data_IF_256663277373
#
_entry.id   IF_256663277373
#
_cell.length_a   1.000
_cell.length_b   1.000
_cell.length_c   1.000
_cell.angle_alpha   90.00
_cell.angle_beta   90.00
_cell.angle_gamma   90.00
#
_symmetry.space_group_name_H-M   'P 1'
#
loop_
_entity.id
_entity.type
_entity.pdbx_description
1 polymer ?
#
# COMPACT_ATOMS: atom_id res chain seq x y z
N UNK A 1 39.64 -8.55 40.93
CA UNK A 1 40.33 -7.09 40.46
C UNK A 1 41.06 -7.45 39.06
N UNK A 2 40.75 -6.62 38.03
CA UNK A 2 41.40 -6.94 36.99
C UNK A 2 41.59 -5.79 36.34
N UNK A 3 41.48 -4.61 36.00
CA UNK A 3 40.98 -3.29 35.35
C UNK A 3 42.11 -3.76 33.79
N UNK A 4 40.78 -3.60 32.99
CA UNK A 4 41.83 -3.53 31.53
C UNK A 4 41.34 -2.18 30.91
N UNK A 5 42.14 -1.20 30.64
CA UNK A 5 41.93 -0.01 30.62
C UNK A 5 42.37 -0.06 28.64
N UNK A 6 41.96 -0.23 27.63
CA UNK A 6 42.23 0.27 26.31
C UNK A 6 41.65 1.28 25.67
N UNK A 7 42.60 1.87 25.36
CA UNK A 7 43.10 3.19 24.90
C UNK A 7 41.99 3.57 23.62
N UNK A 8 41.50 5.01 23.77
CA UNK A 8 41.25 5.59 22.12
C UNK A 8 42.16 5.70 21.20
N UNK A 9 41.87 5.68 20.36
CA UNK A 9 42.49 5.80 19.11
C UNK A 9 41.55 6.53 18.03
N UNK A 10 41.84 7.86 18.12
CA UNK A 10 41.07 9.25 17.53
C UNK A 10 42.21 8.92 15.93
N UNK A 11 41.92 8.65 14.73
CA UNK A 11 42.43 9.30 13.51
C UNK A 11 41.55 10.39 12.96
N UNK A 12 41.87 11.35 13.00
CA UNK A 12 41.50 12.84 12.33
C UNK A 12 42.37 13.17 11.58
N UNK A 13 41.86 12.87 9.63
CA UNK A 13 42.04 12.85 8.85
C UNK A 13 40.87 13.45 7.31
N UNK A 14 41.04 14.47 7.16
CA UNK A 14 40.55 15.07 6.11
C UNK A 14 40.02 15.97 5.81
N UNK A 15 41.19 17.03 5.33
CA UNK A 15 40.74 18.30 4.39
C UNK A 15 39.61 18.71 3.86
N UNK A 16 39.01 19.51 4.29
CA UNK A 16 38.10 20.72 3.99
C UNK A 16 38.62 21.54 2.39
N UNK A 17 38.53 21.11 1.22
CA UNK A 17 37.77 21.86 0.10
C UNK A 17 36.68 22.48 -0.07
N UNK A 18 37.60 23.83 0.25
CA UNK A 18 36.35 24.89 -0.11
C UNK A 18 36.13 24.93 -1.96
N UNK A 19 35.11 24.53 -2.55
CA UNK A 19 34.60 24.46 -3.67
C UNK A 19 33.83 25.87 -3.53
N UNK A 20 33.85 26.98 -4.65
CA UNK A 20 33.38 28.35 -4.60
C UNK A 20 31.89 27.34 -5.39
N UNK A 21 30.84 28.51 -4.68
CA UNK A 21 29.44 28.22 -5.53
C UNK A 21 29.91 28.79 -7.41
N UNK A 22 29.24 28.18 -7.57
CA UNK A 22 29.29 28.51 -9.48
C UNK A 22 28.06 29.19 -9.15
N UNK A 23 27.92 30.50 -10.42
CA UNK A 23 26.66 31.50 -10.04
C UNK A 23 25.57 30.75 -11.03
N UNK A 24 24.30 30.69 -10.85
CA UNK A 24 23.52 29.53 -11.89
C UNK A 24 23.30 30.20 -12.66
N UNK A 25 23.22 29.48 -13.86
CA UNK A 25 23.29 29.72 -15.37
C UNK A 25 21.64 30.72 -15.12
N UNK A 26 21.02 31.86 -16.07
CA UNK A 26 19.75 31.88 -16.21
C UNK A 26 19.02 31.27 -16.98
N UNK A 27 17.57 30.83 -15.94
CA UNK A 27 16.64 30.01 -16.36
C UNK A 27 16.30 30.64 -17.78
N UNK A 28 15.98 29.54 -19.11
CA UNK A 28 15.30 30.33 -20.13
C UNK A 28 13.39 30.52 -19.73
N UNK A 29 13.82 31.82 -20.11
CA UNK A 29 12.03 32.59 -19.80
C UNK A 29 10.94 31.33 -20.78
N UNK A 30 10.14 31.24 -19.77
CA UNK A 30 8.73 30.25 -20.06
C UNK A 30 8.04 31.16 -21.04
N UNK A 31 7.80 30.18 -22.38
CA UNK A 31 6.31 31.06 -22.84
C UNK A 31 5.68 31.57 -22.47
N UNK A 32 5.30 32.35 -22.49
CA UNK A 32 3.88 33.47 -21.97
C UNK A 32 2.92 33.11 -22.80
N UNK A 33 1.81 31.73 -22.59
CA UNK A 33 0.80 31.11 -23.69
C UNK A 33 -0.82 32.15 -23.05
N UNK A 34 -1.17 33.04 -23.90
CA UNK A 34 -2.08 33.90 -23.38
C UNK A 34 -3.60 32.97 -23.51
N UNK A 35 -4.57 33.40 -22.73
CA UNK A 35 -5.83 32.18 -22.13
C UNK A 35 -6.79 32.78 -23.47
N UNK A 36 -7.17 31.17 -24.61
CA UNK A 36 -7.42 31.83 -25.63
C UNK A 36 -9.44 31.98 -24.86
N UNK A 37 -10.44 32.63 -25.01
CA UNK A 37 -11.83 32.85 -24.57
C UNK A 37 -12.44 32.25 -25.23
N UNK A 38 -12.94 31.11 -24.46
CA UNK A 38 -14.14 30.43 -25.25
C UNK A 38 -14.89 30.77 -25.83
N UNK A 39 -15.98 30.62 -26.73
CA UNK A 39 -17.06 31.12 -27.37
C UNK A 39 -18.37 31.01 -26.26
N UNK A 40 -19.10 32.09 -26.01
CA UNK A 40 -19.79 32.49 -24.91
C UNK A 40 -21.60 31.50 -25.98
N UNK A 41 -22.00 30.58 -25.93
CA UNK A 41 -23.12 29.74 -26.22
C UNK A 41 -24.20 31.23 -25.76
N UNK A 42 -24.51 31.56 -26.67
CA UNK A 42 -25.79 32.33 -26.57
C UNK A 42 -26.86 31.46 -26.16
N UNK A 43 -27.41 31.18 -25.27
CA UNK A 43 -28.58 30.85 -24.85
C UNK A 43 -30.40 31.53 -25.48
N UNK A 44 -30.40 31.43 -25.89
CA UNK A 44 -31.89 31.59 -26.97
C UNK A 44 -33.00 30.28 -27.24
N UNK A 45 -33.35 30.00 -26.37
CA UNK A 45 -34.01 28.41 -26.55
C UNK A 45 -35.40 28.69 -26.42
N UNK A 46 -35.94 28.76 -27.83
CA UNK A 46 -37.41 29.06 -27.92
C UNK A 46 -38.24 27.77 -27.11
N UNK A 47 -39.32 27.96 -25.91
CA UNK A 47 -39.93 27.16 -25.04
C UNK A 47 -40.81 26.26 -25.55
N UNK A 48 -40.37 25.15 -25.80
CA UNK A 48 -40.63 24.24 -26.37
C UNK A 48 -41.37 23.27 -25.06
N UNK A 49 -42.76 23.27 -25.49
CA UNK A 49 -43.54 22.17 -24.16
C UNK A 49 -42.98 20.81 -24.06
N UNK A 50 -42.27 20.73 -22.83
CA UNK A 50 -41.75 19.24 -22.51
C UNK A 50 -42.68 18.04 -22.46
N UNK A 51 -42.91 17.38 -23.41
CA UNK A 51 -43.71 16.30 -23.34
C UNK A 51 -42.86 15.39 -22.48
N UNK A 52 -43.43 15.09 -21.14
CA UNK A 52 -42.95 13.49 -20.11
C UNK A 52 -42.72 12.38 -20.72
N UNK A 53 -41.74 12.22 -21.24
CA UNK A 53 -41.50 10.73 -21.65
C UNK A 53 -41.22 9.89 -20.61
N UNK A 54 -42.28 8.69 -20.51
CA UNK A 54 -42.61 7.56 -19.92
C UNK A 54 -41.18 7.64 -18.79
N UNK A 55 -41.23 7.87 -17.18
CA UNK A 55 -39.63 7.95 -16.76
C UNK A 55 -39.59 6.34 -17.29
N UNK A 56 -38.14 5.78 -17.75
CA UNK A 56 -37.65 4.16 -17.96
C UNK A 56 -37.82 4.12 -15.94
N UNK A 57 -38.27 3.11 -15.19
CA UNK A 57 -38.03 2.96 -13.99
C UNK A 57 -37.15 2.90 -13.31
N UNK A 58 -36.74 3.97 -13.08
CA UNK A 58 -35.33 4.32 -12.29
C UNK A 58 -35.07 3.41 -10.92
N UNK A 59 -34.81 2.21 -11.14
CA UNK A 59 -34.26 0.91 -10.73
C UNK A 59 -33.20 1.47 -10.42
N UNK A 60 -32.98 2.24 -8.66
CA UNK A 60 -31.53 2.41 -8.55
C UNK A 60 -30.88 0.98 -8.10
N UNK A 61 -30.22 1.01 -9.15
CA UNK A 61 -29.44 -0.16 -8.96
C UNK A 61 -28.32 0.16 -7.92
N UNK A 62 -28.83 -0.96 -7.18
CA UNK A 62 -28.25 -1.12 -5.98
C UNK A 62 -27.04 -1.90 -5.96
N UNK A 63 -25.80 -1.37 -6.18
CA UNK A 63 -24.56 -1.94 -6.87
C UNK A 63 -24.43 -3.57 -6.00
N UNK A 64 -24.44 -4.18 -6.95
CA UNK A 64 -24.53 -6.20 -6.32
C UNK A 64 -23.55 -6.20 -4.89
N UNK A 65 -24.38 -6.43 -4.22
CA UNK A 65 -23.62 -6.39 -2.84
C UNK A 65 -22.28 -7.74 -2.91
N UNK A 66 -20.62 -7.35 -3.03
CA UNK A 66 -19.96 -8.14 -3.23
C UNK A 66 -19.90 -8.76 -1.60
N UNK A 67 -19.69 -10.18 -1.93
CA UNK A 67 -18.78 -11.00 -0.78
C UNK A 67 -17.78 -11.04 -0.55
N UNK A 68 -17.26 -11.34 0.71
CA UNK A 68 -15.46 -11.53 0.69
C UNK A 68 -15.23 -13.08 0.82
N UNK A 69 -14.33 -13.99 0.49
CA UNK A 69 -14.24 -14.93 0.64
C UNK A 69 -13.67 -15.31 2.73
N UNK A 70 -14.23 -16.50 3.23
CA UNK A 70 -14.37 -16.89 4.23
C UNK A 70 -12.49 -16.61 5.05
N UNK A 71 -11.71 -17.05 4.18
CA UNK A 71 -10.47 -17.05 4.35
C UNK A 71 -9.49 -15.51 4.31
N UNK A 72 -10.51 -14.62 3.49
CA UNK A 72 -10.19 -13.32 3.28
C UNK A 72 -10.60 -12.40 4.75
N UNK A 73 -11.77 -13.06 5.41
CA UNK A 73 -12.58 -11.71 6.31
C UNK A 73 -11.85 -12.13 7.33
N UNK A 74 -12.20 -10.78 8.25
CA UNK A 74 -10.77 -11.00 9.33
C UNK A 74 -12.00 -11.81 10.62
N UNK A 75 -10.82 -12.80 10.60
CA UNK A 75 -10.98 -14.30 11.79
C UNK A 75 -9.62 -14.97 11.84
N UNK A 76 -10.07 -16.26 12.67
CA UNK A 76 -8.79 -17.15 12.64
C UNK A 76 -8.70 -18.33 11.72
N UNK A 77 -9.14 -18.08 10.65
CA UNK A 77 -9.14 -18.60 9.38
C UNK A 77 -7.98 -19.04 8.80
N UNK A 78 -7.52 -17.80 9.11
CA UNK A 78 -5.72 -18.08 8.04
C UNK A 78 -5.23 -17.26 9.04
N UNK A 79 -3.57 -17.87 8.93
CA UNK A 79 -2.64 -17.36 9.86
C UNK A 79 -1.38 -17.31 8.72
N UNK A 80 -1.07 -16.45 8.21
CA UNK A 80 -0.38 -16.16 7.52
C UNK A 80 0.40 -14.71 7.65
N UNK A 81 2.02 -15.40 7.68
CA UNK A 81 3.21 -14.48 8.75
C UNK A 81 3.58 -13.87 6.88
N UNK A 82 3.50 -12.41 6.52
CA UNK A 82 3.98 -11.76 5.52
C UNK A 82 5.33 -11.89 5.22
N UNK A 83 6.56 -12.20 6.46
CA UNK A 83 7.43 -12.53 6.06
C UNK A 83 8.27 -13.92 5.47
N UNK A 84 6.85 -14.43 5.50
CA UNK A 84 7.70 -16.30 5.54
C UNK A 84 6.55 -16.45 3.94
N UNK A 85 7.22 -16.90 3.35
CA UNK A 85 6.44 -17.62 1.66
C UNK A 85 5.13 -18.27 1.80
N UNK A 86 4.50 -18.23 0.73
CA UNK A 86 3.37 -18.69 0.79
C UNK A 86 2.82 -19.99 1.02
N UNK A 87 3.71 -21.09 0.80
CA UNK A 87 3.59 -21.99 1.10
C UNK A 87 3.49 -22.50 2.65
N UNK A 88 3.73 -21.75 3.59
CA UNK A 88 3.73 -21.70 4.81
C UNK A 88 2.78 -20.76 5.59
N UNK A 89 1.62 -20.45 4.82
CA UNK A 89 0.57 -20.12 5.28
C UNK A 89 0.00 -21.39 5.73
N UNK A 90 -0.68 -21.12 7.29
CA UNK A 90 -1.54 -21.96 7.61
C UNK A 90 -2.63 -21.82 7.94
N UNK A 91 -3.74 -22.64 7.35
CA UNK A 91 -5.33 -22.52 7.08
C UNK A 91 -5.57 -23.36 8.64
N UNK A 92 -6.76 -23.13 9.42
CA UNK A 92 -7.77 -23.52 10.52
C UNK A 92 -7.87 -25.24 10.22
N UNK A 93 -7.49 -25.98 11.24
CA UNK A 93 -7.58 -27.81 10.68
C UNK A 93 -8.49 -28.09 9.55
N UNK A 94 -9.89 -27.62 9.86
CA UNK A 94 -11.35 -28.17 9.41
C UNK A 94 -11.35 -26.93 7.87
N UNK A 95 -9.98 -26.55 7.26
CA UNK A 95 -10.26 -25.58 5.96
C UNK A 95 -9.32 -26.57 5.14
N UNK A 96 -9.66 -27.14 3.77
CA UNK A 96 -8.83 -27.85 2.93
C UNK A 96 -7.99 -26.99 2.47
N UNK A 97 -6.89 -27.22 1.93
CA UNK A 97 -5.28 -26.04 1.14
C UNK A 97 -5.85 -25.81 0.04
N UNK A 98 -7.07 -26.46 -0.44
CA UNK A 98 -7.40 -25.94 -2.02
C UNK A 98 -8.12 -24.26 -1.86
N UNK A 99 -9.08 -24.25 -0.55
CA UNK A 99 -9.44 -23.06 -0.23
C UNK A 99 -8.54 -21.69 -0.91
N UNK A 100 -7.16 -22.06 -0.98
CA UNK A 100 -6.19 -20.78 -0.97
C UNK A 100 -6.73 -20.31 -2.49
N UNK A 101 -6.94 -21.72 -3.65
CA UNK A 101 -7.39 -21.42 -4.98
C UNK A 101 -8.69 -20.83 -5.06
N UNK A 102 -10.37 -20.61 -4.16
CA UNK A 102 -11.24 -20.65 -4.59
C UNK A 102 -10.89 -18.63 -4.99
N UNK A 103 -12.29 -18.08 -5.63
CA UNK A 103 -12.36 -16.63 -5.69
C UNK A 103 -12.63 -16.20 -4.48
N UNK A 104 -11.64 -14.86 -4.37
CA UNK A 104 -11.74 -13.91 -3.42
C UNK A 104 -12.82 -13.18 -2.95
N UNK A 105 -13.59 -12.53 -4.11
CA UNK A 105 -14.55 -12.51 -3.79
C UNK A 105 -15.88 -12.52 -4.84
N UNK A 106 -16.92 -12.70 -4.22
CA UNK A 106 -18.70 -12.88 -5.09
C UNK A 106 -19.49 -12.03 -5.17
N UNK A 107 -19.42 -11.60 -6.26
CA UNK A 107 -19.46 -12.12 -7.65
C UNK A 107 -17.80 -11.39 -8.14
N UNK A 108 -17.75 -12.95 -8.88
CA UNK A 108 -16.07 -12.73 -9.53
C UNK A 108 -15.71 -11.36 -9.59
N UNK A 109 -14.61 -10.81 -9.35
CA UNK A 109 -13.82 -9.84 -9.98
C UNK A 109 -12.70 -9.75 -10.12
N UNK A 110 -12.13 -8.98 -11.08
CA UNK A 110 -11.09 -9.03 -12.18
C UNK A 110 -10.21 -8.08 -11.25
N UNK A 111 -10.63 -6.64 -11.21
CA UNK A 111 -9.43 -5.84 -9.92
C UNK A 111 -10.53 -5.99 -8.46
N UNK A 112 -9.09 -5.77 -7.88
CA UNK A 112 -9.29 -5.79 -6.63
C UNK A 112 -8.15 -4.53 -5.79
N UNK A 113 -8.97 -3.70 -5.10
CA UNK A 113 -7.99 -2.36 -4.52
C UNK A 113 -8.16 -2.27 -2.67
N UNK A 114 -7.09 -3.30 -2.42
CA UNK A 114 -6.91 -2.95 -0.81
C UNK A 114 -5.84 -1.80 -0.30
N UNK A 115 -6.53 -1.12 0.91
CA UNK A 115 -6.04 0.05 1.51
C UNK A 115 -5.41 -0.31 2.66
N UNK A 116 -4.57 0.12 3.15
CA UNK A 116 -3.78 0.28 4.62
C UNK A 116 -4.14 1.69 5.47
N UNK A 117 -5.19 1.68 5.93
CA UNK A 117 -5.78 2.71 7.06
C UNK A 117 -4.38 3.38 7.73
N UNK A 118 -3.54 2.55 8.47
CA UNK A 118 -2.31 3.15 9.21
C UNK A 118 -1.21 4.02 8.28
N UNK A 119 -1.15 3.47 7.05
CA UNK A 119 -0.24 3.70 5.93
C UNK A 119 -1.10 3.96 4.18
N UNK A 120 -1.57 4.84 4.11
CA UNK A 120 -2.23 5.24 3.02
C UNK A 120 -1.67 5.39 1.94
N UNK A 121 -0.44 5.98 2.01
CA UNK A 121 0.40 6.13 0.97
C UNK A 121 0.57 4.66 0.03
N UNK A 122 0.54 3.52 0.58
CA UNK A 122 0.49 2.46 -0.25
C UNK A 122 -1.02 1.54 -0.48
N UNK A 123 -1.02 1.86 -2.00
CA UNK A 123 -2.51 1.02 -2.22
C UNK A 123 -1.91 -0.45 -2.95
N UNK A 124 -2.46 -1.61 -2.47
CA UNK A 124 -2.37 -2.98 -3.49
C UNK A 124 -3.33 -3.01 -4.19
N UNK A 125 -3.29 -3.00 -5.18
CA UNK A 125 -3.98 -3.17 -6.75
C UNK A 125 -3.84 -4.96 -7.29
N UNK A 126 -4.87 -5.41 -6.88
CA UNK A 126 -4.95 -7.36 -7.26
C UNK A 126 -5.48 -6.78 -8.29
N UNK A 127 -5.36 -7.43 -10.07
CA UNK A 127 -5.00 -7.81 -11.16
C UNK A 127 -5.31 -9.22 -11.45
N UNK A 128 -6.89 -9.83 -12.15
CA UNK A 128 -6.63 -11.38 -12.75
C UNK A 128 -7.71 -11.21 -13.53
N UNK A 129 -7.69 -10.80 -14.96
CA UNK A 129 -8.58 -11.25 -16.03
C UNK A 129 -9.49 -12.64 -15.84
N UNK A 130 -9.20 -13.51 -15.08
CA UNK A 130 -9.66 -14.78 -14.89
C UNK A 130 -10.78 -14.50 -13.82
N UNK A 131 -10.94 -13.70 -13.09
CA UNK A 131 -11.27 -13.80 -11.53
C UNK A 131 -10.36 -13.87 -10.40
N UNK A 132 -10.16 -12.95 -9.59
CA UNK A 132 -9.40 -13.09 -8.17
C UNK A 132 -9.44 -13.51 -7.72
N UNK A 133 -8.55 -14.87 -7.35
CA UNK A 133 -8.40 -16.11 -5.73
C UNK A 133 -7.80 -15.22 -4.89
N UNK A 134 -8.40 -16.38 -3.59
CA UNK A 134 -7.20 -15.85 -2.67
C UNK A 134 -5.83 -15.94 -2.46
N UNK A 135 -5.41 -17.01 -3.31
CA UNK A 135 -3.84 -16.52 -3.48
C UNK A 135 -3.58 -15.62 -4.14
N UNK A 136 -4.15 -14.73 -5.13
CA UNK A 136 -3.42 -13.67 -5.51
C UNK A 136 -3.83 -12.84 -4.76
N UNK A 137 -4.70 -12.66 -3.63
CA UNK A 137 -4.56 -11.18 -2.94
C UNK A 137 -3.23 -11.69 -1.63
N UNK A 138 -3.64 -12.97 -1.23
CA UNK A 138 -2.01 -13.34 -0.15
C UNK A 138 -0.93 -13.13 -0.90
N UNK A 139 -0.85 -13.23 -2.04
CA UNK A 139 0.59 -13.29 -3.39
C UNK A 139 0.88 -11.74 -3.25
N UNK A 140 0.05 -11.29 -3.36
CA UNK A 140 0.20 -9.52 -3.86
C UNK A 140 0.39 -8.27 -2.55
N UNK A 141 -0.39 -8.74 -1.57
CA UNK A 141 -0.14 -8.51 -0.09
C UNK A 141 1.40 -8.48 0.10
N UNK A 142 1.83 -10.10 0.02
CA UNK A 142 3.52 -10.03 0.29
C UNK A 142 4.16 -9.56 -0.38
N UNK A 143 4.34 -9.49 -1.88
CA UNK A 143 5.29 -8.93 -2.93
C UNK A 143 5.10 -6.81 -2.56
N UNK A 144 4.10 -6.40 -2.48
CA UNK A 144 3.93 -5.22 -2.31
C UNK A 144 4.33 -4.63 -0.75
N UNK A 145 3.94 -5.83 0.31
CA UNK A 145 4.76 -5.18 1.57
C UNK A 145 6.82 -5.38 1.62
N UNK A 146 6.70 -6.63 0.74
CA UNK A 146 8.39 -6.87 0.93
C UNK A 146 9.26 -5.84 -0.28
N UNK A 147 9.04 -5.25 -0.71
CA UNK A 147 9.40 -3.94 -1.78
C UNK A 147 9.95 -3.18 -0.69
N UNK A 148 10.95 -2.69 -1.25
CA UNK A 148 11.94 -1.68 -0.29
C UNK A 148 11.21 -0.24 -0.65
N UNK A 149 11.50 0.86 0.01
CA UNK A 149 10.81 2.06 0.74
C UNK A 149 11.83 2.96 -0.13
N UNK A 150 11.34 3.33 -1.10
CA UNK A 150 12.16 4.46 -1.87
C UNK A 150 12.43 6.18 -1.09
N UNK A 151 13.40 6.68 -1.01
CA UNK A 151 13.95 7.70 -0.61
C UNK A 151 12.16 9.01 -0.51
N UNK A 152 11.55 8.70 -1.81
CA UNK A 152 10.46 9.77 -2.02
C UNK A 152 8.87 9.09 -0.74
N UNK A 153 8.85 8.08 -0.90
CA UNK A 153 8.05 7.02 0.01
C UNK A 153 8.61 7.56 1.42
N UNK A 154 9.62 7.79 1.84
CA UNK A 154 10.06 7.90 3.19
C UNK A 154 9.71 9.44 3.38
N UNK A 155 9.71 10.07 2.53
CA UNK A 155 9.53 11.64 2.96
C UNK A 155 8.25 11.66 3.23
N UNK A 156 7.18 11.07 2.14
CA UNK A 156 5.68 10.88 2.42
C UNK A 156 4.97 10.63 4.09
N UNK A 157 5.92 9.94 4.81
CA UNK A 157 5.25 9.62 6.16
C UNK A 157 6.11 10.22 6.88
N UNK A 158 5.41 11.69 7.02
CA UNK A 158 5.56 12.72 7.89
C UNK A 158 4.47 12.64 8.85
N UNK A 159 4.67 12.59 10.22
CA UNK A 159 5.57 12.97 11.20
C UNK A 159 6.99 11.84 11.53
N UNK A 160 8.30 12.00 11.46
CA UNK A 160 9.15 11.25 11.76
C UNK A 160 9.18 9.77 12.70
N UNK A 161 8.03 9.67 13.07
CA UNK A 161 8.34 8.76 14.13
C UNK A 161 7.85 7.48 13.06
N UNK A 162 6.41 7.38 12.64
CA UNK A 162 6.84 6.15 11.58
C UNK A 162 8.17 5.75 10.90
N UNK A 163 8.61 6.71 10.43
CA UNK A 163 9.94 6.23 10.17
C UNK A 163 10.99 5.97 10.86
N UNK A 164 11.20 6.28 12.29
CA UNK A 164 11.81 5.72 13.33
C UNK A 164 11.41 4.22 13.62
N UNK A 165 10.54 4.15 14.24
CA UNK A 165 9.46 2.65 13.85
C UNK A 165 10.01 1.70 12.95
N UNK A 166 9.85 2.15 11.68
CA UNK A 166 10.60 1.58 10.78
C UNK A 166 12.12 0.82 10.64
N UNK A 167 13.03 1.62 11.29
CA UNK A 167 14.61 1.92 10.99
C UNK A 167 14.90 0.74 11.96
N UNK A 168 13.46 0.80 13.36
CA UNK A 168 13.72 -0.02 14.28
C UNK A 168 13.29 -1.27 14.11
N UNK A 169 12.44 -1.52 13.24
CA UNK A 169 11.92 -2.45 12.55
C UNK A 169 12.97 -3.69 11.96
N UNK A 170 13.39 -2.68 10.57
CA UNK A 170 14.52 -2.90 9.91
C UNK A 170 15.62 -4.05 10.79
N UNK A 171 16.14 -3.13 11.94
CA UNK A 171 17.04 -3.32 12.74
C UNK A 171 17.09 -4.90 13.33
N UNK A 172 15.25 -4.56 13.81
CA UNK A 172 15.62 -6.49 14.76
C UNK A 172 15.29 -7.29 13.68
N UNK A 173 15.36 -7.29 12.01
CA UNK A 173 14.66 -7.86 10.96
C UNK A 173 15.73 -8.37 10.74
N UNK A 174 16.83 -7.64 10.57
CA UNK A 174 18.65 -7.53 10.10
C UNK A 174 19.51 -7.80 10.78
N UNK A 175 18.92 -7.94 11.92
CA UNK A 175 20.30 -8.64 13.62
C UNK A 175 20.86 -9.40 12.80
N UNK A 176 20.30 -10.99 12.35
CA UNK A 176 20.97 -11.94 12.11
C UNK A 176 21.70 -12.30 10.74
N UNK A 177 21.03 -11.60 9.58
CA UNK A 177 21.03 -11.78 7.73
C UNK A 177 21.35 -10.56 7.34
N UNK A 178 22.68 -10.38 7.08
CA UNK A 178 23.64 -9.50 6.36
C UNK A 178 23.35 -9.06 4.99
N UNK A 179 22.42 -10.27 4.21
CA UNK A 179 21.90 -10.25 3.04
C UNK A 179 20.31 -9.36 3.01
N UNK A 180 19.35 -9.52 3.85
CA UNK A 180 18.78 -8.74 4.42
C UNK A 180 18.59 -7.62 4.78
N UNK A 181 19.94 -7.17 5.22
CA UNK A 181 20.31 -5.38 5.32
C UNK A 181 21.08 -4.79 4.20
N UNK A 182 21.11 -5.69 2.84
CA UNK A 182 21.45 -4.93 1.80
C UNK A 182 20.18 -4.87 1.21
N UNK A 183 19.12 -5.25 1.18
CA UNK A 183 17.79 -4.99 0.96
C UNK A 183 17.00 -3.46 1.43
N UNK A 184 17.84 -3.12 2.57
CA UNK A 184 16.94 -2.12 3.05
C UNK A 184 15.68 -1.75 3.57
N UNK A 185 15.49 -0.80 3.89
CA UNK A 185 14.06 -0.72 5.16
C UNK A 185 13.05 -1.53 3.71
N UNK A 186 12.16 -2.09 4.27
CA UNK A 186 11.26 -2.85 3.24
C UNK A 186 9.50 -1.91 3.69
N UNK A 187 8.75 -2.02 2.89
CA UNK A 187 7.32 -1.32 3.50
C UNK A 187 6.40 -2.31 4.55
N UNK A 188 7.33 -3.42 5.19
CA UNK A 188 6.28 -3.70 5.56
C UNK A 188 7.17 -3.64 7.18
N UNK A 189 8.46 -3.40 6.48
CA UNK A 189 9.21 -2.63 8.85
C UNK A 189 8.11 -1.30 9.14
N UNK A 190 6.98 -1.02 8.25
CA UNK A 190 6.23 0.27 8.71
C UNK A 190 5.41 -0.45 9.24
N UNK A 191 5.08 -1.32 9.24
CA UNK A 191 4.44 -2.63 10.24
C UNK A 191 4.64 -2.41 11.93
N UNK A 192 5.89 -2.78 12.17
CA UNK A 192 6.36 -2.81 13.21
C UNK A 192 6.25 -4.45 13.47
N UNK A 193 5.37 -4.77 14.58
CA UNK A 193 5.39 -6.31 15.13
C UNK A 193 4.29 -6.62 13.92
N UNK A 194 3.40 -5.95 14.28
CA UNK A 194 2.08 -6.06 12.99
C UNK A 194 2.23 -7.53 11.74
N UNK A 195 3.24 -8.13 11.98
CA UNK A 195 3.39 -9.24 10.60
C UNK A 195 2.39 -10.02 10.61
N UNK A 196 1.24 -10.49 11.00
CA UNK A 196 0.27 -11.27 10.77
C UNK A 196 -1.19 -10.82 10.14
N UNK A 197 -0.78 -11.20 8.92
CA UNK A 197 -2.63 -11.26 8.31
C UNK A 197 -3.52 -11.67 9.27
N UNK A 198 -4.70 -10.34 9.09
CA UNK A 198 -6.02 -11.22 10.30
C UNK A 198 -7.07 -10.93 9.20
N UNK A 199 -7.35 -10.27 8.00
CA UNK A 199 -8.53 -10.20 6.89
C UNK A 199 -7.94 -8.84 6.20
N UNK A 200 -9.35 -8.81 5.23
CA UNK A 200 -9.98 -7.28 5.00
C UNK A 200 -11.07 -7.05 5.71
N UNK A 201 -11.52 -6.29 5.36
CA UNK A 201 -12.85 -5.14 5.85
C UNK A 201 -13.09 -4.32 4.35
N UNK A 202 -14.52 -4.52 4.06
CA UNK A 202 -14.74 -3.37 3.49
C UNK A 202 -14.66 -2.31 3.58
N UNK A 203 -14.21 -1.48 2.85
CA UNK A 203 -14.26 -0.04 3.20
C UNK A 203 -15.57 0.84 3.33
N UNK A 204 -15.59 1.53 4.93
CA UNK A 204 -16.42 2.68 4.99
C UNK A 204 -16.89 3.56 4.43
N UNK A 205 -16.20 3.91 3.59
CA UNK A 205 -16.17 5.37 2.28
C UNK A 205 -17.19 5.33 1.16
N UNK A 206 -17.87 3.80 1.13
CA UNK A 206 -18.64 3.49 0.20
C UNK A 206 -17.83 2.96 -1.21
N UNK A 207 -15.84 3.21 -1.06
CA UNK A 207 -16.21 2.33 -1.81
C UNK A 207 -15.71 1.30 -2.29
N UNK A 208 -15.66 0.92 -3.71
CA UNK A 208 -15.34 -0.52 -4.07
C UNK A 208 -13.75 -0.90 -3.44
N UNK A 209 -13.42 -0.35 -2.28
CA UNK A 209 -11.81 -0.86 -1.12
C UNK A 209 -12.17 -1.57 -0.17
N UNK A 210 -10.97 -2.23 -0.30
CA UNK A 210 -10.97 -3.20 1.56
C UNK A 210 -9.89 -2.43 2.36
N UNK A 211 -9.90 -2.95 3.73
CA UNK A 211 -9.05 -2.53 4.43
C UNK A 211 -8.21 -3.44 4.86
N UNK A 212 -6.83 -3.57 4.72
CA UNK A 212 -6.26 -5.39 5.57
C UNK A 212 -6.02 -4.62 6.68
N UNK A 213 -6.00 -5.87 7.50
CA UNK A 213 -5.94 -5.59 8.74
C UNK A 213 -4.27 -6.66 9.24
N UNK A 214 -3.76 -6.37 10.23
CA UNK A 214 -2.05 -6.75 10.34
C UNK A 214 -2.84 -6.71 12.53
N UNK A 215 -2.03 -7.97 13.19
CA UNK A 215 -1.99 -8.37 14.80
C UNK A 215 -0.10 -8.84 14.14
N UNK A 216 0.47 -8.61 15.71
CA UNK A 216 1.17 -9.13 16.24
C UNK A 216 0.88 -9.97 16.59
N UNK A 217 1.58 -11.34 16.92
CA UNK A 217 1.25 -12.93 17.15
C UNK A 217 1.30 -12.62 18.81
N UNK A 218 0.19 -13.17 18.82
CA UNK A 218 0.05 -13.40 20.57
C UNK A 218 0.03 -14.52 21.43
#
# INVERSE_FOLDING_TARGET
>A
MGSSSSSHSHKSWGSTSSTSPASPAPAPSTPHLHPVSLPISMTYAPHLHTVSLPHPNAHLHQPPVSFLHPLLSRGPNIMFNITLDLARVQLRPDCPPARIWEFAVQPQVSRMTIIMSELPAWVIEVINPHGITVNDVLLKIRETLNRGVTSHEMQMHRPSHAVNAAIDSFRARTRADQREHALGVKRLDFLGPKIFFVGLTRARDGSDSWNIHFSQNV
#
